data_IF_176602133029
#
_entry.id   IF_176602133029
#
_cell.length_a   1.000
_cell.length_b   1.000
_cell.length_c   1.000
_cell.angle_alpha   90.00
_cell.angle_beta   90.00
_cell.angle_gamma   90.00
#
_symmetry.space_group_name_H-M   'P 1'
#
loop_
_entity.id
_entity.type
_entity.pdbx_description
1 polymer ?
#
# COMPACT_ATOMS: atom_id res chain seq x y z
N UNK A 1 1.97 24.48 -27.83
CA UNK A 1 3.71 24.22 -27.80
C UNK A 1 3.78 23.05 -26.26
N UNK A 2 3.63 21.90 -26.29
CA UNK A 2 3.83 20.89 -25.12
C UNK A 2 4.74 21.31 -24.37
N UNK A 3 4.69 21.37 -22.68
CA UNK A 3 5.53 21.77 -22.34
C UNK A 3 6.56 20.79 -21.53
N UNK A 4 7.93 20.98 -21.82
CA UNK A 4 9.05 20.36 -21.72
C UNK A 4 9.08 20.75 -20.37
N UNK A 5 9.49 19.19 -19.45
CA UNK A 5 10.18 19.04 -18.35
C UNK A 5 11.52 18.32 -17.98
N UNK A 6 12.28 19.12 -16.90
CA UNK A 6 13.17 18.10 -16.52
C UNK A 6 13.22 16.71 -15.94
N UNK A 7 12.28 16.78 -15.61
CA UNK A 7 11.79 15.21 -14.63
C UNK A 7 10.25 15.28 -15.22
N UNK A 8 9.77 14.09 -15.16
CA UNK A 8 8.09 14.06 -15.38
C UNK A 8 8.05 12.66 -14.31
N UNK A 9 7.20 12.64 -13.38
CA UNK A 9 6.93 11.10 -12.05
C UNK A 9 5.83 11.00 -12.06
N UNK A 10 5.74 9.40 -12.72
CA UNK A 10 4.62 8.96 -12.64
C UNK A 10 4.18 8.00 -11.27
N UNK A 11 3.26 8.68 -10.50
CA UNK A 11 2.75 8.00 -9.64
C UNK A 11 3.19 9.19 -7.93
N UNK A 12 2.26 9.75 -7.36
CA UNK A 12 2.45 10.42 -6.14
C UNK A 12 2.53 9.34 -5.17
N UNK A 13 2.79 8.58 -4.51
CA UNK A 13 3.49 7.76 -3.22
C UNK A 13 4.32 8.00 -3.02
N UNK A 14 5.22 7.40 -1.73
CA UNK A 14 5.63 7.74 -0.88
C UNK A 14 7.30 7.98 -2.14
N UNK A 15 7.55 7.10 -2.80
CA UNK A 15 8.51 7.05 -3.59
C UNK A 15 8.24 8.36 -4.71
N UNK A 16 7.26 8.48 -5.44
CA UNK A 16 7.22 9.56 -6.21
C UNK A 16 7.24 10.67 -5.38
N UNK A 17 6.12 10.96 -4.95
CA UNK A 17 6.17 12.65 -4.06
C UNK A 17 7.09 13.09 -3.40
N UNK A 18 8.50 12.26 -2.84
CA UNK A 18 9.77 11.89 -2.66
C UNK A 18 11.04 12.44 -3.79
N UNK A 19 10.76 11.74 -4.90
CA UNK A 19 11.13 11.84 -5.80
C UNK A 19 10.78 13.39 -6.44
N UNK A 20 9.37 13.44 -6.35
CA UNK A 20 9.38 15.60 -7.51
C UNK A 20 10.13 16.30 -6.42
N UNK A 21 9.53 16.15 -5.31
CA UNK A 21 9.99 17.48 -4.20
C UNK A 21 11.55 17.50 -4.25
N UNK A 22 12.31 16.30 -4.16
CA UNK A 22 13.86 16.29 -4.33
C UNK A 22 14.27 17.22 -5.42
N UNK A 23 13.75 16.54 -6.51
CA UNK A 23 14.22 16.93 -8.33
C UNK A 23 13.76 18.43 -8.38
N UNK A 24 12.74 19.06 -7.51
CA UNK A 24 12.42 20.71 -8.00
C UNK A 24 13.55 21.10 -7.15
N UNK A 25 13.69 20.85 -5.65
CA UNK A 25 14.43 21.35 -4.94
C UNK A 25 16.04 21.97 -5.35
N UNK A 26 15.83 20.84 -6.36
CA UNK A 26 17.68 20.46 -6.73
C UNK A 26 17.27 21.47 -8.39
N UNK A 27 16.24 22.34 -8.42
CA UNK A 27 16.53 23.45 -9.48
C UNK A 27 15.73 22.56 -10.53
N UNK A 28 15.06 21.20 -10.93
CA UNK A 28 14.87 20.43 -12.30
C UNK A 28 13.32 21.07 -12.18
N UNK A 29 12.84 21.49 -13.32
CA UNK A 29 11.38 21.68 -13.51
C UNK A 29 11.05 20.24 -13.83
N UNK A 30 10.08 20.33 -12.94
CA UNK A 30 8.93 18.59 -12.16
C UNK A 30 7.71 18.90 -12.53
N UNK A 31 7.07 17.72 -13.38
CA UNK A 31 6.06 17.02 -13.23
C UNK A 31 5.78 16.31 -12.53
N UNK A 32 4.39 16.34 -11.40
CA UNK A 32 4.35 14.62 -11.15
C UNK A 32 2.77 14.31 -11.09
N UNK A 33 2.55 13.20 -12.43
CA UNK A 33 1.21 12.73 -12.81
C UNK A 33 0.63 11.63 -11.63
N UNK A 34 -0.83 11.28 -11.00
CA UNK A 34 -1.39 10.52 -10.17
C UNK A 34 -2.69 10.40 -10.19
N UNK A 35 -3.02 9.21 -10.87
CA UNK A 35 -4.99 9.39 -11.34
C UNK A 35 -5.38 9.03 -9.80
N UNK A 36 -4.86 8.98 -8.65
CA UNK A 36 -5.18 8.76 -7.39
C UNK A 36 -6.64 9.62 -7.27
N UNK A 37 -7.88 8.66 -6.96
CA UNK A 37 -9.10 9.45 -6.16
C UNK A 37 -8.83 9.32 -5.05
N UNK A 38 -9.31 10.03 -4.12
CA UNK A 38 -9.93 9.93 -2.82
C UNK A 38 -10.73 9.36 -2.42
N UNK A 39 -10.95 7.98 -1.03
CA UNK A 39 -11.61 7.11 -1.20
C UNK A 39 -12.63 7.50 -0.49
N UNK A 40 -13.12 8.31 0.35
CA UNK A 40 -13.59 9.04 1.14
C UNK A 40 -15.06 9.70 0.89
N UNK A 41 -14.32 11.12 -0.64
CA UNK A 41 -15.03 11.89 -1.16
C UNK A 41 -14.44 11.76 -2.54
N UNK A 42 -14.09 11.01 -3.23
CA UNK A 42 -14.16 10.52 -4.61
C UNK A 42 -13.46 12.04 -5.64
N UNK A 43 -12.91 12.63 -4.80
CA UNK A 43 -11.65 13.68 -5.45
C UNK A 43 -11.11 13.01 -6.02
N UNK A 44 -10.41 13.68 -6.78
CA UNK A 44 -9.16 13.69 -7.99
C UNK A 44 -8.23 14.12 -7.35
N UNK A 45 -7.09 13.74 -7.36
CA UNK A 45 -5.62 14.15 -7.27
C UNK A 45 -5.47 14.19 -5.54
N UNK A 46 -5.69 12.89 -4.81
CA UNK A 46 -5.14 12.26 -3.67
C UNK A 46 -3.87 11.94 -4.00
N UNK A 47 -3.15 12.68 -3.53
CA UNK A 47 -1.68 12.71 -3.09
C UNK A 47 -1.40 11.88 -2.03
N UNK A 48 -0.17 10.88 -2.27
CA UNK A 48 0.59 10.08 -1.58
C UNK A 48 0.14 8.74 -1.55
N UNK A 49 -0.65 8.33 -2.39
CA UNK A 49 -0.47 7.11 -2.62
C UNK A 49 -1.04 6.06 -2.15
N UNK A 50 -1.19 4.92 -2.24
CA UNK A 50 -1.68 3.88 -1.35
C UNK A 50 -1.27 3.91 0.73
N UNK A 51 -0.37 4.13 0.51
CA UNK A 51 -0.01 4.74 1.95
C UNK A 51 -0.76 5.45 2.28
N UNK A 52 -0.76 6.39 1.70
CA UNK A 52 -1.76 7.84 2.40
C UNK A 52 -3.07 7.54 2.52
N UNK A 53 -3.27 7.03 1.52
CA UNK A 53 -4.64 6.89 1.05
C UNK A 53 -5.65 5.80 1.75
N UNK A 54 -5.06 4.63 1.66
CA UNK A 54 -5.65 2.98 1.48
C UNK A 54 -4.77 2.12 2.41
N UNK A 55 -3.35 2.24 2.61
CA UNK A 55 -2.88 1.86 3.53
C UNK A 55 -2.15 1.84 4.84
N UNK A 56 -1.10 2.96 4.63
CA UNK A 56 -0.38 3.05 6.36
C UNK A 56 -0.99 3.84 7.20
N UNK A 57 -1.54 4.98 6.26
CA UNK A 57 -2.19 6.56 7.53
C UNK A 57 -3.30 5.91 7.98
N UNK A 58 -4.20 5.48 6.67
CA UNK A 58 -5.94 4.95 7.71
C UNK A 58 -5.85 3.35 8.63
N UNK A 59 -5.02 2.98 8.21
CA UNK A 59 -4.56 1.70 9.36
C UNK A 59 -4.00 1.98 10.37
N UNK A 60 -3.04 2.85 10.26
CA UNK A 60 -2.61 3.21 12.31
C UNK A 60 -3.77 3.87 12.60
N UNK A 61 -4.62 4.99 12.24
CA UNK A 61 -5.35 5.39 12.85
C UNK A 61 -6.50 4.47 13.77
N UNK A 62 -7.24 3.49 12.93
CA UNK A 62 -7.83 2.55 13.04
C UNK A 62 -7.31 1.92 14.03
N UNK A 63 -5.70 1.26 14.07
CA UNK A 63 -5.24 0.76 14.95
C UNK A 63 -5.46 1.58 15.98
N UNK A 64 -5.03 3.05 16.41
CA UNK A 64 -4.67 3.76 17.65
C UNK A 64 -5.99 3.65 17.98
N UNK A 65 -7.23 3.82 17.47
CA UNK A 65 -8.57 3.63 17.94
C UNK A 65 -8.93 2.42 18.65
N UNK A 66 -8.85 1.57 18.24
CA UNK A 66 -9.19 0.09 18.37
C UNK A 66 -8.34 -0.55 19.30
N UNK A 67 -7.36 0.33 19.66
CA UNK A 67 -6.62 -0.17 20.92
C UNK A 67 -6.82 0.49 21.83
N UNK A 68 -7.36 1.62 21.66
CA UNK A 68 -7.68 2.70 23.40
C UNK A 68 -8.86 1.92 23.61
N UNK A 69 -10.39 1.53 22.76
CA UNK A 69 -11.01 0.88 23.30
C UNK A 69 -10.33 -0.50 23.93
N UNK A 70 -9.76 -0.80 22.87
CA UNK A 70 -8.94 -2.89 23.63
C UNK A 70 -8.52 -2.19 25.31
N UNK A 71 -7.77 -1.16 25.74
CA UNK A 71 -7.69 -0.72 26.96
C UNK A 71 -8.15 -0.54 27.69
N UNK A 72 -9.15 0.33 27.30
CA UNK A 72 -10.60 0.95 28.35
C UNK A 72 -11.44 -0.56 29.12
N UNK A 73 -11.50 -1.54 27.60
CA UNK A 73 -12.25 -2.78 28.17
C UNK A 73 -11.56 -3.43 28.86
N UNK A 74 -10.39 -3.58 28.99
CA UNK A 74 -9.08 -4.68 30.03
C UNK A 74 -8.79 -3.55 31.08
N UNK A 75 -9.02 -2.32 31.18
CA UNK A 75 -8.70 -1.54 32.37
C UNK A 75 -7.07 -1.82 32.87
N UNK A 76 -6.46 -1.58 33.92
CA UNK A 76 -5.79 -1.79 34.16
C UNK A 76 -5.11 -1.48 36.01
N UNK A 77 -5.26 -3.01 36.72
CA UNK A 77 -4.62 -2.79 37.79
C UNK A 77 -3.56 -2.64 38.82
N UNK A 78 -2.49 -2.46 37.67
CA UNK A 78 -1.70 -1.60 38.22
C UNK A 78 -1.55 -0.44 38.52
N UNK A 79 -2.47 0.21 37.68
CA UNK A 79 -2.76 1.84 37.43
C UNK A 79 -3.81 2.16 37.88
N UNK A 80 -4.43 1.36 38.81
CA UNK A 80 -5.87 1.25 39.59
C UNK A 80 -7.22 1.85 38.94
N UNK A 81 -6.92 1.43 37.69
CA UNK A 81 -8.05 1.38 36.36
C UNK A 81 -9.29 0.10 36.16
N UNK A 82 -10.22 0.47 36.24
CA UNK A 82 -11.50 -0.54 36.29
C UNK A 82 -11.47 -0.92 34.83
N UNK A 83 -11.88 -1.92 34.90
CA UNK A 83 -12.26 -2.45 33.24
C UNK A 83 -13.78 -2.02 33.12
N UNK A 84 -13.97 -1.35 31.82
CA UNK A 84 -15.46 -0.64 31.62
C UNK A 84 -15.84 -1.23 29.92
N UNK A 85 -16.88 -0.86 30.23
CA UNK A 85 -17.32 -1.10 29.01
C UNK A 85 -17.56 0.05 27.75
N UNK A 86 -16.89 0.19 27.01
CA UNK A 86 -16.64 1.50 26.17
C UNK A 86 -17.79 1.10 25.69
N UNK A 87 -18.75 2.67 24.76
CA UNK A 87 -19.09 2.27 24.20
C UNK A 87 -18.47 3.18 22.62
N UNK A 88 -18.38 2.44 21.52
CA UNK A 88 -17.37 3.06 20.42
C UNK A 88 -18.49 3.57 19.22
N UNK A 89 -18.37 5.05 18.94
CA UNK A 89 -19.01 5.83 17.93
C UNK A 89 -18.21 5.25 16.47
N UNK A 90 -18.67 4.05 16.27
CA UNK A 90 -17.79 4.22 14.65
C UNK A 90 -17.76 5.04 13.53
N UNK A 91 -18.62 6.05 13.37
CA UNK A 91 -19.35 7.33 12.56
C UNK A 91 -18.01 8.05 13.10
N UNK A 92 -17.44 8.41 14.19
CA UNK A 92 -16.55 9.13 14.55
C UNK A 92 -15.13 8.48 14.35
N UNK A 93 -15.00 7.72 14.70
CA UNK A 93 -13.99 6.25 14.10
C UNK A 93 -13.49 6.76 13.10
N UNK A 94 -14.50 6.37 12.13
CA UNK A 94 -14.46 6.59 10.18
C UNK A 94 -14.11 8.21 10.20
N UNK A 95 -14.34 9.11 10.62
CA UNK A 95 -14.23 10.31 10.54
C UNK A 95 -12.79 10.56 10.92
N UNK A 96 -11.87 10.09 11.93
CA UNK A 96 -11.03 10.24 12.46
C UNK A 96 -9.60 10.20 11.30
N UNK A 97 -10.65 8.79 11.04
CA UNK A 97 -9.80 8.26 10.09
C UNK A 97 -9.51 8.87 8.52
N UNK A 98 -10.40 9.35 8.05
CA UNK A 98 -11.01 10.01 7.05
C UNK A 98 -10.46 11.22 7.02
N UNK A 99 -10.32 11.96 7.97
CA UNK A 99 -9.67 13.25 8.62
C UNK A 99 -8.09 12.97 8.33
N UNK A 100 -7.61 11.76 8.78
CA UNK A 100 -5.60 11.40 9.17
C UNK A 100 -5.22 11.40 7.09
N UNK A 101 -5.91 10.56 6.31
CA UNK A 101 -5.91 10.37 5.23
C UNK A 101 -5.80 11.95 4.74
N UNK A 102 -6.95 13.13 4.45
CA UNK A 102 -7.15 14.62 4.21
C UNK A 102 -5.69 15.27 4.78
N UNK A 103 -5.49 14.61 6.17
CA UNK A 103 -4.78 15.56 6.81
C UNK A 103 -2.97 15.62 5.80
N UNK A 104 -2.94 13.97 5.50
CA UNK A 104 -1.81 13.36 5.28
C UNK A 104 -1.73 13.81 3.10
N UNK A 105 -2.48 13.88 2.71
CA UNK A 105 -3.06 14.62 1.25
C UNK A 105 -2.29 15.77 1.43
N UNK A 106 -2.73 16.62 2.33
CA UNK A 106 -2.91 18.51 2.28
C UNK A 106 -1.19 18.55 2.80
N UNK A 107 -0.38 17.84 3.48
CA UNK A 107 1.21 17.50 3.93
C UNK A 107 1.69 17.71 2.60
N UNK A 108 1.77 16.64 1.57
CA UNK A 108 2.29 16.46 0.62
C UNK A 108 1.53 17.30 -0.65
N UNK A 109 0.76 18.26 -0.39
CA UNK A 109 0.57 18.90 -1.41
C UNK A 109 1.10 20.29 -1.09
N UNK A 110 1.26 20.70 0.18
CA UNK A 110 2.03 21.68 0.33
C UNK A 110 3.50 21.37 0.22
N UNK A 111 3.77 20.44 0.19
CA UNK A 111 5.75 20.07 -0.13
C UNK A 111 5.71 20.22 -1.63
N UNK A 112 4.58 19.75 -2.92
CA UNK A 112 4.41 19.85 -3.76
C UNK A 112 4.34 21.57 -4.23
N UNK A 113 3.70 22.47 -3.36
CA UNK A 113 3.27 23.43 -3.79
C UNK A 113 4.96 24.56 -2.52
N UNK A 114 5.63 24.25 -2.16
CA UNK A 114 6.70 24.70 -1.87
C UNK A 114 7.88 24.78 -2.73
N UNK A 115 7.86 23.60 -2.96
CA UNK A 115 8.79 23.22 -3.95
C UNK A 115 8.23 23.44 -5.60
N UNK A 116 7.44 24.41 -5.40
CA UNK A 116 7.45 24.09 -6.90
C UNK A 116 6.88 23.00 -7.90
N UNK A 117 6.45 21.74 -7.46
CA UNK A 117 6.19 20.74 -8.46
C UNK A 117 4.80 20.85 -8.86
N UNK A 118 4.80 20.90 -9.93
CA UNK A 118 3.01 20.31 -10.86
C UNK A 118 2.55 19.20 -10.59
N UNK A 119 1.45 19.19 -10.43
CA UNK A 119 0.89 18.10 -10.63
C UNK A 119 -0.29 17.78 -11.14
N UNK A 120 -0.36 16.48 -11.83
CA UNK A 120 -1.63 16.73 -13.07
C UNK A 120 -2.02 15.34 -12.41
N UNK A 121 -3.37 15.41 -11.81
CA UNK A 121 -4.65 14.32 -11.73
C UNK A 121 -4.93 13.46 -12.39
N UNK A 122 -4.14 13.12 -13.44
CA UNK A 122 -4.98 11.67 -14.42
C UNK A 122 -3.53 10.54 -14.94
N UNK A 123 -4.31 9.62 -14.86
CA UNK A 123 -3.65 8.47 -15.85
C UNK A 123 -2.65 9.18 -16.35
N UNK A 124 -1.28 8.34 -16.95
CA UNK A 124 -0.43 9.28 -17.85
C UNK A 124 0.46 7.25 -18.30
N UNK A 125 0.64 7.74 -19.68
CA UNK A 125 1.21 6.86 -20.68
C UNK A 125 2.33 7.23 -21.32
N UNK A 126 3.40 6.24 -21.22
CA UNK A 126 4.32 6.66 -22.02
C UNK A 126 3.87 6.18 -23.89
N UNK A 127 4.51 7.10 -24.79
CA UNK A 127 4.15 7.22 -25.88
C UNK A 127 5.67 6.92 -27.03
N UNK A 128 6.94 7.25 -27.06
CA UNK A 128 7.29 7.40 -27.54
C UNK A 128 8.93 8.14 -27.39
N UNK A 129 10.15 7.35 -27.08
CA UNK A 129 11.37 8.77 -27.62
C UNK A 129 11.52 9.11 -28.47
N UNK A 130 11.93 10.62 -27.93
CA UNK A 130 12.06 11.80 -29.11
C UNK A 130 13.16 12.32 -28.70
N UNK A 131 13.94 13.04 -29.26
CA UNK A 131 15.06 13.79 -29.62
C UNK A 131 15.67 14.52 -28.50
N UNK A 132 14.81 15.14 -27.67
CA UNK A 132 14.76 15.13 -26.77
C UNK A 132 14.70 15.19 -24.78
N UNK A 133 13.88 13.78 -25.24
CA UNK A 133 13.41 13.09 -23.89
C UNK A 133 12.76 12.15 -24.58
N UNK A 134 11.56 11.92 -23.42
CA UNK A 134 10.34 11.07 -23.45
C UNK A 134 9.20 11.95 -23.59
N UNK A 135 7.91 11.28 -24.84
CA UNK A 135 6.82 11.86 -24.75
C UNK A 135 5.99 11.04 -24.52
N UNK A 136 4.94 11.66 -23.22
CA UNK A 136 3.99 11.09 -22.12
C UNK A 136 2.76 11.89 -22.50
N UNK A 137 1.88 10.64 -22.73
CA UNK A 137 0.28 11.34 -22.83
C UNK A 137 -0.75 11.18 -21.87
N UNK A 138 -0.98 11.84 -21.18
CA UNK A 138 -2.69 11.87 -20.00
C UNK A 138 -3.80 11.50 -20.68
N UNK A 139 -4.79 11.08 -20.20
CA UNK A 139 -5.57 10.32 -20.13
C UNK A 139 -6.77 11.04 -20.92
N UNK A 140 -6.63 12.85 -20.63
CA UNK A 140 -7.34 13.66 -20.96
C UNK A 140 -6.52 14.07 -22.54
N UNK A 141 -5.63 13.25 -23.15
CA UNK A 141 -4.96 13.24 -24.31
C UNK A 141 -4.11 14.92 -24.35
N UNK A 142 -4.09 15.17 -23.20
CA UNK A 142 -2.35 16.40 -22.79
C UNK A 142 -1.35 15.48 -23.22
N UNK A 143 -0.45 15.79 -24.21
CA UNK A 143 1.25 15.52 -24.23
C UNK A 143 1.95 16.32 -23.18
N UNK A 144 3.17 15.89 -22.91
CA UNK A 144 4.07 16.16 -22.45
C UNK A 144 4.98 15.45 -22.65
N UNK A 145 6.37 16.43 -22.74
CA UNK A 145 7.69 16.06 -22.92
C UNK A 145 9.01 15.99 -21.76
N UNK A 146 9.35 15.39 -20.81
CA UNK A 146 10.34 15.27 -20.19
C UNK A 146 11.65 14.71 -20.44
N UNK A 147 12.89 15.12 -19.96
CA UNK A 147 14.28 14.76 -20.17
C UNK A 147 14.69 13.33 -19.46
N UNK A 148 13.74 13.28 -18.31
CA UNK A 148 14.09 12.18 -17.35
C UNK A 148 12.70 11.86 -16.85
N UNK A 149 12.38 10.49 -16.42
CA UNK A 149 11.10 10.07 -15.71
C UNK A 149 11.31 8.88 -15.32
N UNK A 150 10.68 9.24 -13.73
CA UNK A 150 10.88 8.42 -12.75
C UNK A 150 9.45 7.53 -12.64
N UNK A 151 9.49 5.94 -12.56
CA UNK A 151 8.29 5.43 -12.87
C UNK A 151 8.57 4.76 -11.34
N UNK A 152 7.01 5.72 -10.65
CA UNK A 152 6.91 4.91 -9.38
C UNK A 152 5.46 4.96 -8.83
N UNK A 153 4.51 4.33 -9.91
CA UNK A 153 3.39 3.82 -10.18
C UNK A 153 2.68 2.56 -8.95
N UNK A 154 3.56 2.11 -8.45
CA UNK A 154 3.10 1.50 -6.85
C UNK A 154 2.58 0.26 -7.44
N UNK A 155 1.80 -0.47 -6.32
CA UNK A 155 1.01 -1.54 -6.68
C UNK A 155 -0.55 -2.02 -6.20
N UNK A 156 -1.25 -2.92 -6.87
CA UNK A 156 -1.96 -2.55 -6.47
C UNK A 156 -3.02 -4.16 -5.61
N UNK A 157 -4.09 -4.42 -5.09
CA UNK A 157 -4.12 -5.48 -4.00
C UNK A 157 -4.05 -6.72 -5.08
N UNK A 158 -3.64 -7.85 -4.81
CA UNK A 158 -3.48 -9.54 -5.36
C UNK A 158 -5.03 -10.04 -5.16
N UNK A 159 -5.68 -10.47 -6.00
CA UNK A 159 -7.25 -11.20 -5.85
C UNK A 159 -6.67 -12.77 -5.90
N UNK A 160 -7.48 -13.63 -5.64
CA UNK A 160 -7.24 -14.93 -5.86
C UNK A 160 -8.07 -15.29 -7.45
N UNK A 161 -7.21 -16.13 -8.28
CA UNK A 161 -7.96 -16.14 -9.15
C UNK A 161 -9.22 -16.61 -9.84
N UNK A 162 -9.89 -16.20 -10.98
CA UNK A 162 -11.54 -15.74 -10.87
C UNK A 162 -12.39 -14.78 -9.46
N UNK A 163 -11.46 -14.47 -8.25
CA UNK A 163 -12.41 -13.52 -7.24
C UNK A 163 -12.36 -12.32 -7.61
N UNK A 164 -13.32 -11.63 -7.83
CA UNK A 164 -13.61 -9.98 -7.91
C UNK A 164 -14.04 -9.34 -6.47
N UNK A 165 -12.75 -8.30 -6.07
CA UNK A 165 -13.14 -7.55 -5.39
C UNK A 165 -14.66 -6.24 -5.56
N UNK A 166 -15.89 -6.63 -4.35
CA UNK A 166 -16.83 -5.58 -4.45
C UNK A 166 -16.23 -5.25 -3.08
N UNK A 167 -15.38 -4.62 -2.65
CA UNK A 167 -15.00 -3.69 -1.35
C UNK A 167 -16.28 -3.53 -0.93
N UNK A 168 -17.07 -4.42 -0.94
CA UNK A 168 -18.64 -4.75 0.55
C UNK A 168 -18.50 -5.55 1.41
N UNK A 169 -18.38 -6.96 0.70
CA UNK A 169 -18.23 -8.71 1.19
C UNK A 169 -16.87 -8.79 0.88
N UNK A 170 -16.23 -9.03 -0.02
CA UNK A 170 -15.38 -9.43 -0.55
C UNK A 170 -14.35 -8.20 -0.81
N UNK A 171 -13.58 -8.06 0.29
CA UNK A 171 -12.42 -6.91 0.38
C UNK A 171 -11.65 -6.67 0.04
N UNK A 172 -10.46 -5.77 -0.83
CA UNK A 172 -9.29 -5.49 -0.55
C UNK A 172 -8.54 -4.81 0.82
N UNK A 173 -7.71 -4.49 1.10
CA UNK A 173 -7.47 -3.78 2.01
C UNK A 173 -8.17 -1.89 2.17
N UNK A 174 -8.56 -1.80 0.72
CA UNK A 174 -9.61 -0.38 0.83
C UNK A 174 -11.06 -0.86 1.64
N UNK A 175 -11.55 -2.07 1.27
CA UNK A 175 -12.88 -2.03 1.52
C UNK A 175 -13.11 -2.48 2.90
N UNK A 176 -11.92 -3.37 3.51
CA UNK A 176 -11.55 -3.62 4.91
C UNK A 176 -11.25 -2.26 5.88
N UNK A 177 -10.61 -0.85 4.98
CA UNK A 177 -10.49 0.40 6.24
C UNK A 177 -11.86 1.10 6.19
N UNK A 178 -13.09 0.58 5.34
CA UNK A 178 -13.95 1.52 5.12
C UNK A 178 -15.34 0.99 5.80
N UNK A 179 -15.32 -0.33 6.44
CA UNK A 179 -16.28 -0.55 7.19
C UNK A 179 -16.60 0.12 8.07
N UNK A 180 -18.35 0.75 8.27
CA UNK A 180 -19.03 1.48 9.06
C UNK A 180 -18.96 0.93 10.49
N UNK A 181 -19.25 -0.38 10.58
CA UNK A 181 -19.17 -1.16 11.41
C UNK A 181 -18.08 -2.37 11.79
N UNK A 182 -18.13 -3.02 12.88
CA UNK A 182 -17.20 -4.19 12.91
C UNK A 182 -18.10 -5.49 12.17
N UNK A 183 -17.79 -6.37 11.25
CA UNK A 183 -18.93 -7.44 11.03
C UNK A 183 -19.21 -8.37 11.94
N UNK A 184 -19.62 -9.10 12.22
CA UNK A 184 -19.45 -10.43 13.44
C UNK A 184 -18.89 -11.26 12.84
N UNK A 185 -18.61 -11.86 11.77
CA UNK A 185 -17.52 -12.63 11.30
C UNK A 185 -16.72 -12.17 9.96
N UNK A 186 -15.76 -12.15 10.43
CA UNK A 186 -14.35 -11.63 9.23
C UNK A 186 -13.68 -12.59 8.91
N UNK A 187 -13.56 -13.12 7.53
CA UNK A 187 -12.39 -14.19 7.08
C UNK A 187 -11.51 -13.43 6.66
N UNK A 188 -10.23 -13.89 6.70
CA UNK A 188 -8.81 -12.82 6.07
C UNK A 188 -8.26 -14.15 5.68
N UNK A 189 -7.85 -13.84 4.12
CA UNK A 189 -7.24 -14.96 3.32
C UNK A 189 -5.98 -13.58 3.21
N UNK A 190 -4.98 -14.24 4.14
CA UNK A 190 -3.13 -13.99 4.32
C UNK A 190 -2.97 -13.26 5.45
N UNK A 191 -2.09 -14.47 6.26
CA UNK A 191 -1.50 -13.80 7.46
C UNK A 191 -0.15 -12.74 7.29
N UNK A 192 -0.21 -12.06 6.98
CA UNK A 192 0.72 -10.62 6.33
C UNK A 192 0.40 -9.78 7.27
N UNK A 193 1.41 -8.50 6.90
CA UNK A 193 1.21 -7.54 7.73
C UNK A 193 -0.38 -6.99 7.83
N UNK A 194 -0.89 -6.81 6.78
CA UNK A 194 -1.98 -6.07 6.27
C UNK A 194 -3.60 -6.61 6.60
N UNK A 195 -3.37 -7.83 6.88
CA UNK A 195 -4.05 -9.13 7.43
C UNK A 195 -4.32 -8.59 8.91
N UNK A 196 -3.20 -9.00 9.29
CA UNK A 196 -2.98 -9.54 10.34
C UNK A 196 -3.16 -7.53 11.75
N UNK A 197 -2.83 -6.54 10.85
CA UNK A 197 -3.33 -5.31 11.52
C UNK A 197 -4.68 -5.09 11.13
N UNK A 198 -5.14 -5.13 10.39
CA UNK A 198 -6.63 -5.31 10.12
C UNK A 198 -7.46 -5.90 10.74
N UNK A 199 -7.49 -7.30 10.75
CA UNK A 199 -7.72 -8.56 11.82
C UNK A 199 -7.50 -8.17 12.90
N UNK A 200 -6.62 -7.49 13.83
CA UNK A 200 -6.45 -6.98 14.75
C UNK A 200 -7.28 -5.98 15.34
N UNK A 201 -7.29 -4.66 14.47
CA UNK A 201 -8.49 -3.69 14.36
C UNK A 201 -10.00 -4.26 14.98
N UNK A 202 -10.33 -5.08 13.97
CA UNK A 202 -11.63 -5.19 14.05
C UNK A 202 -11.73 -6.77 14.88
N UNK A 203 -10.82 -7.19 15.44
CA UNK A 203 -10.92 -8.20 16.89
C UNK A 203 -11.49 -7.68 17.77
N UNK A 204 -10.29 -6.50 18.00
CA UNK A 204 -10.80 -5.41 19.33
C UNK A 204 -11.70 -4.74 19.40
N UNK A 205 -12.47 -4.72 17.91
CA UNK A 205 -14.03 -3.98 18.26
C UNK A 205 -15.05 -4.92 17.97
N UNK A 206 -14.80 -6.42 18.02
CA UNK A 206 -15.56 -7.02 18.26
C UNK A 206 -16.02 -8.35 17.60
N UNK A 207 -15.25 -7.80 16.20
CA UNK A 207 -15.64 -9.31 15.42
C UNK A 207 -14.81 -10.30 15.79
N UNK A 208 -15.42 -11.53 15.19
CA UNK A 208 -15.14 -12.88 15.38
C UNK A 208 -13.80 -12.78 14.01
N UNK A 209 -13.25 -13.16 14.30
CA UNK A 209 -11.60 -13.04 13.21
C UNK A 209 -10.87 -14.04 12.74
N UNK A 210 -11.00 -14.80 11.48
CA UNK A 210 -10.16 -16.12 11.17
C UNK A 210 -9.01 -16.26 10.22
N UNK A 211 -8.07 -16.21 10.33
CA UNK A 211 -6.74 -15.55 9.30
C UNK A 211 -6.69 -16.89 8.66
N UNK A 212 -6.95 -17.19 7.48
CA UNK A 212 -6.54 -18.21 6.67
C UNK A 212 -4.43 -17.80 5.70
N UNK A 213 -4.01 -18.87 5.66
CA UNK A 213 -2.71 -18.56 5.21
C UNK A 213 -2.10 -20.09 4.53
N UNK A 214 -1.37 -20.26 3.76
CA UNK A 214 -1.03 -21.54 2.82
C UNK A 214 0.64 -21.55 4.05
N UNK A 215 1.16 -20.68 4.33
CA UNK A 215 2.64 -20.71 5.19
C UNK A 215 2.27 -21.31 6.54
N UNK A 216 2.89 -22.09 7.18
CA UNK A 216 2.77 -22.26 8.07
C UNK A 216 2.61 -21.48 9.66
N UNK A 217 3.00 -20.48 9.44
CA UNK A 217 3.21 -19.41 10.33
C UNK A 217 2.76 -18.14 9.96
N UNK A 218 2.32 -17.18 10.80
CA UNK A 218 2.36 -15.57 10.51
C UNK A 218 3.31 -15.16 10.08
N UNK A 219 3.48 -14.19 9.50
CA UNK A 219 4.70 -12.92 9.21
C UNK A 219 5.90 -13.96 8.44
N UNK A 220 5.55 -15.08 7.82
CA UNK A 220 6.62 -15.91 7.61
C UNK A 220 8.21 -15.66 6.67
N UNK A 221 8.09 -14.50 6.49
CA UNK A 221 9.26 -13.49 6.24
C UNK A 221 9.77 -13.13 7.50
N UNK A 222 9.61 -12.94 8.20
CA UNK A 222 10.08 -12.24 9.41
C UNK A 222 10.97 -12.73 10.16
N UNK A 223 11.08 -14.58 10.04
CA UNK A 223 11.58 -15.21 10.72
C UNK A 223 11.36 -15.65 12.03
N UNK A 224 11.51 -16.85 12.62
CA UNK A 224 10.61 -17.79 13.32
C UNK A 224 10.34 -17.50 14.74
N UNK A 225 11.19 -16.70 15.20
CA UNK A 225 10.79 -15.96 16.87
C UNK A 225 10.12 -14.48 16.52
N UNK A 226 9.85 -14.36 16.07
CA UNK A 226 8.99 -12.66 15.73
C UNK A 226 7.85 -13.79 15.22
N UNK A 227 7.66 -14.37 14.51
CA UNK A 227 6.31 -14.91 13.74
C UNK A 227 5.42 -15.84 14.98
N UNK A 228 6.27 -16.10 15.62
CA UNK A 228 5.72 -17.54 17.21
C UNK A 228 5.31 -16.32 18.17
N UNK A 229 6.23 -14.94 18.41
CA UNK A 229 5.37 -13.98 19.30
C UNK A 229 4.65 -13.33 19.03
N UNK A 230 4.19 -13.23 17.46
CA UNK A 230 3.35 -12.53 16.90
C UNK A 230 1.99 -13.07 17.40
N UNK A 231 2.19 -14.55 16.70
CA UNK A 231 0.99 -15.13 16.49
C UNK A 231 0.57 -15.70 18.31
N UNK A 232 1.14 -15.54 18.94
CA UNK A 232 0.80 -15.58 20.64
C UNK A 232 0.23 -14.47 20.44
N UNK A 233 0.73 -13.14 20.60
CA UNK A 233 -0.05 -11.82 21.05
C UNK A 233 -1.51 -11.62 20.86
N UNK A 234 -1.53 -12.31 18.99
CA UNK A 234 -2.68 -11.70 17.96
C UNK A 234 -3.65 -13.55 18.77
N UNK A 235 -3.47 -14.36 18.76
CA UNK A 235 -4.39 -15.20 19.65
C UNK A 235 -4.68 -14.89 20.90
N UNK A 236 -4.04 -14.52 21.80
CA UNK A 236 -4.13 -13.84 23.09
C UNK A 236 -5.12 -12.67 22.85
N UNK A 237 -5.55 -11.89 21.71
CA UNK A 237 -5.92 -11.14 21.36
C UNK A 237 -7.76 -11.44 20.94
N UNK A 238 -7.70 -12.45 20.51
CA UNK A 238 -8.84 -13.05 20.19
C UNK A 238 -8.80 -13.44 18.26
N UNK A 239 -7.94 -13.44 18.45
CA UNK A 239 -7.54 -14.00 16.31
C UNK A 239 -7.45 -15.46 16.45
N UNK A 240 -8.11 -15.56 15.27
CA UNK A 240 -7.79 -17.57 15.18
C UNK A 240 -7.28 -17.78 13.90
N UNK A 241 -6.32 -18.84 14.03
CA UNK A 241 -5.56 -19.42 12.67
C UNK A 241 -5.91 -20.43 11.85
N UNK A 242 -5.96 -20.54 10.53
CA UNK A 242 -5.89 -21.75 9.90
C UNK A 242 -4.74 -21.34 9.08
N UNK A 243 -3.68 -22.31 9.50
CA UNK A 243 -2.09 -22.30 8.56
C UNK A 243 -1.93 -23.01 8.40
N UNK A 244 -1.23 -23.51 7.19
CA UNK A 244 -0.83 -24.39 6.23
C UNK A 244 -1.93 -24.93 5.68
N UNK A 245 -3.13 -24.18 5.03
CA UNK A 245 -4.04 -24.19 4.26
C UNK A 245 -3.97 -23.84 3.03
N UNK A 246 -4.79 -24.69 2.06
CA UNK A 246 -4.62 -24.49 0.75
C UNK A 246 -6.13 -23.83 0.72
N UNK A 247 -6.51 -22.50 -0.14
CA UNK A 247 -8.01 -21.98 -0.54
C UNK A 247 -8.26 -22.52 -1.35
N UNK A 248 -9.20 -23.14 -1.93
CA UNK A 248 -9.88 -23.34 -2.82
C UNK A 248 -10.29 -23.45 -3.75
N UNK A 249 -11.77 -22.69 -2.76
CA UNK A 249 -13.24 -21.68 -3.25
C UNK A 249 -13.16 -20.52 -2.38
N UNK A 250 -13.93 -19.70 -2.92
CA UNK A 250 -14.65 -18.93 -2.67
C UNK A 250 -15.92 -18.24 -3.33
N UNK A 251 -16.75 -18.48 -2.72
CA UNK A 251 -18.50 -18.16 -3.03
C UNK A 251 -19.17 -17.30 -2.14
N UNK A 252 -20.13 -16.41 -2.90
CA UNK A 252 -20.71 -15.72 -2.01
C UNK A 252 -22.60 -16.30 -1.55
N UNK A 253 -22.87 -15.89 -0.61
CA UNK A 253 -23.91 -16.38 0.02
C UNK A 253 -25.25 -15.48 0.49
N UNK A 254 -25.97 -15.99 1.22
CA UNK A 254 -27.45 -15.33 1.71
C UNK A 254 -26.52 -14.27 2.61
N UNK A 255 -25.53 -15.41 4.26
CA UNK A 255 -25.15 -14.71 4.79
C UNK A 255 -23.65 -14.08 4.67
N UNK A 256 -23.76 -13.66 3.48
CA UNK A 256 -21.96 -13.15 3.41
C UNK A 256 -21.36 -14.10 2.06
N UNK A 257 -20.33 -14.83 2.86
CA UNK A 257 -19.22 -15.75 1.97
C UNK A 257 -18.73 -16.87 2.21
N UNK A 258 -18.59 -17.78 1.68
CA UNK A 258 -18.51 -18.97 1.97
C UNK A 258 -16.65 -19.20 1.63
N UNK A 259 -15.72 -19.45 2.61
CA UNK A 259 -14.48 -19.75 2.25
C UNK A 259 -14.49 -21.67 2.29
N UNK A 260 -13.97 -22.44 1.15
CA UNK A 260 -13.65 -23.57 1.33
C UNK A 260 -12.31 -23.53 1.35
N UNK A 261 -11.90 -24.29 2.22
CA UNK A 261 -10.28 -24.69 2.44
C UNK A 261 -10.07 -25.83 2.89
N UNK A 262 -8.80 -26.59 2.06
CA UNK A 262 -8.32 -28.12 1.91
C UNK A 262 -7.15 -27.81 3.57
N UNK A 263 -7.06 -28.87 3.99
CA UNK A 263 -5.94 -28.91 5.19
C UNK A 263 -5.56 -30.72 4.93
N UNK A 264 -4.20 -31.27 4.85
CA UNK A 264 -4.10 -32.48 4.81
C UNK A 264 -5.31 -33.43 3.98
N UNK A 265 -5.43 -33.25 3.21
CA UNK A 265 -6.79 -33.76 1.80
C UNK A 265 -8.03 -33.89 2.43
N UNK A 266 -8.39 -33.05 3.70
CA UNK A 266 -9.91 -32.81 4.18
C UNK A 266 -10.27 -31.18 3.46
N UNK A 267 -10.54 -31.16 2.97
CA UNK A 267 -12.22 -29.82 2.79
C UNK A 267 -13.01 -29.47 3.75
N UNK A 268 -12.71 -28.33 4.47
CA UNK A 268 -13.80 -27.98 5.17
C UNK A 268 -14.32 -26.51 4.49
N UNK A 269 -15.44 -25.85 4.74
CA UNK A 269 -16.15 -24.76 4.51
C UNK A 269 -16.52 -24.04 6.20
N UNK A 270 -16.59 -22.93 5.97
CA UNK A 270 -16.49 -22.26 6.61
C UNK A 270 -16.94 -20.57 5.89
N UNK A 271 -18.33 -20.02 6.91
CA UNK A 271 -19.30 -18.92 6.24
C UNK A 271 -18.75 -17.59 6.92
N UNK A 272 -18.67 -16.44 6.49
CA UNK A 272 -18.25 -15.44 6.82
C UNK A 272 -18.79 -14.11 6.74
N UNK A 273 -19.24 -13.24 7.36
CA UNK A 273 -20.17 -11.91 7.14
C UNK A 273 -19.67 -11.06 5.76
N UNK A 274 -18.16 -11.10 6.30
CA UNK A 274 -17.26 -10.17 5.42
C UNK A 274 -15.61 -10.99 5.28
N UNK A 275 -15.01 -11.10 3.72
CA UNK A 275 -13.80 -11.57 3.60
C UNK A 275 -12.84 -10.52 3.48
N UNK A 276 -11.75 -10.26 3.73
CA UNK A 276 -10.35 -9.36 3.61
C UNK A 276 -9.32 -10.28 2.83
N UNK A 277 -8.93 -10.43 1.49
CA UNK A 277 -8.40 -11.15 0.85
C UNK A 277 -7.01 -9.88 0.99
N UNK A 278 -5.64 -10.77 1.48
CA UNK A 278 -4.15 -10.02 1.70
C UNK A 278 -3.78 -10.64 1.49
N UNK A 279 -3.57 -11.16 0.11
CA UNK A 279 -2.40 -12.32 0.19
C UNK A 279 -1.24 -11.47 -0.78
N UNK A 280 -1.08 -10.35 -0.54
CA UNK A 280 0.44 -9.65 -1.48
C UNK A 280 -0.40 -8.91 -2.56
N UNK A 281 0.57 -8.37 -2.87
CA UNK A 281 0.35 -6.86 -4.41
C UNK A 281 0.83 -7.58 -5.53
N UNK A 282 0.36 -6.67 -6.16
CA UNK A 282 1.21 -6.71 -7.76
C UNK A 282 1.37 -5.58 -8.23
N UNK A 283 2.59 -5.12 -8.92
CA UNK A 283 2.86 -4.11 -9.80
C UNK A 283 1.52 -3.20 -10.20
N UNK A 284 1.77 -2.33 -10.95
CA UNK A 284 0.58 -1.26 -11.09
C UNK A 284 1.68 -0.87 -12.78
N UNK A 285 2.62 -1.32 -13.26
CA UNK A 285 3.26 -0.80 -13.82
C UNK A 285 2.44 -1.11 -15.43
N UNK A 286 1.81 -2.16 -15.47
CA UNK A 286 1.27 -2.29 -17.07
C UNK A 286 0.11 -0.88 -17.15
N UNK A 287 -0.48 -0.44 -16.05
CA UNK A 287 -0.84 1.34 -16.28
C UNK A 287 -0.02 2.07 -17.26
N UNK A 288 0.94 2.29 -17.15
CA UNK A 288 1.84 2.73 -18.29
C UNK A 288 2.36 3.00 -19.33
N UNK A 289 1.40 1.60 -19.76
CA UNK A 289 1.88 1.30 -21.32
C UNK A 289 3.69 0.18 -21.41
N UNK A 290 4.13 -0.34 -20.60
CA UNK A 290 5.44 -0.65 -20.42
C UNK A 290 6.23 -0.70 -22.26
N UNK A 291 5.11 -1.84 -22.67
CA UNK A 291 5.48 -2.85 -23.47
C UNK A 291 6.04 -1.47 -24.86
N UNK A 292 4.91 -0.67 -24.94
CA UNK A 292 5.08 0.43 -26.03
C UNK A 292 6.44 1.11 -26.41
N UNK A 293 7.00 1.32 -25.30
CA UNK A 293 8.53 1.93 -25.42
C UNK A 293 9.65 0.97 -24.70
N UNK A 294 8.91 -0.62 -24.52
CA UNK A 294 10.23 -1.55 -24.50
C UNK A 294 10.52 -1.50 -22.98
N UNK A 295 10.27 -1.01 -22.31
CA UNK A 295 10.72 -0.91 -20.66
C UNK A 295 10.46 -2.68 -19.88
N UNK A 296 11.75 -3.13 -19.85
CA UNK A 296 12.17 -4.53 -19.33
C UNK A 296 11.31 -5.00 -17.83
N UNK A 297 9.99 -5.55 -17.90
CA UNK A 297 9.36 -5.93 -17.13
C UNK A 297 9.08 -7.86 -16.76
N UNK A 298 9.86 -7.96 -15.47
CA UNK A 298 9.91 -9.34 -15.48
C UNK A 298 8.42 -10.51 -15.65
N UNK A 299 8.38 -11.43 -15.25
CA UNK A 299 7.06 -12.31 -15.27
C UNK A 299 6.39 -12.12 -14.14
N UNK A 300 6.88 -11.80 -13.06
CA UNK A 300 6.30 -11.09 -11.60
C UNK A 300 5.83 -9.44 -11.90
N UNK A 301 5.89 -8.84 -13.09
CA UNK A 301 5.28 -7.53 -13.07
C UNK A 301 6.56 -6.44 -12.23
N UNK A 302 7.82 -7.06 -11.99
CA UNK A 302 8.59 -6.32 -11.45
C UNK A 302 9.59 -5.59 -12.35
N UNK A 303 9.69 -4.42 -12.51
CA UNK A 303 10.35 -3.63 -13.69
C UNK A 303 11.81 -3.66 -12.85
N UNK A 304 12.56 -4.15 -14.25
CA UNK A 304 13.82 -4.28 -14.33
C UNK A 304 15.03 -3.50 -14.04
N UNK A 305 15.89 -3.26 -12.92
CA UNK A 305 16.89 -1.93 -12.13
C UNK A 305 17.87 -2.12 -12.11
N UNK A 306 19.42 -1.39 -12.37
CA UNK A 306 20.29 -1.57 -11.76
C UNK A 306 20.35 -1.18 -10.31
N UNK A 307 21.72 -1.04 -9.37
CA UNK A 307 21.65 -0.92 -7.79
C UNK A 307 21.62 0.95 -8.08
N UNK A 308 21.43 1.44 -9.01
CA UNK A 308 20.89 2.79 -9.30
C UNK A 308 19.56 2.97 -9.35
N UNK A 309 19.04 2.31 -9.55
CA UNK A 309 16.92 2.90 -10.29
C UNK A 309 16.99 2.48 -11.68
N UNK A 310 18.26 2.75 -12.11
CA UNK A 310 18.33 2.70 -13.84
C UNK A 310 17.73 1.59 -14.58
N UNK A 311 16.68 2.26 -15.88
CA UNK A 311 15.75 0.81 -16.34
C UNK A 311 16.57 0.51 -17.50
N UNK A 312 16.83 -0.30 -18.27
CA UNK A 312 17.01 -0.75 -19.58
C UNK A 312 16.63 0.34 -20.78
N UNK A 313 15.89 1.70 -20.55
CA UNK A 313 15.56 2.72 -21.28
C UNK A 313 16.11 4.05 -20.35
N UNK A 314 16.95 4.63 -21.59
CA UNK A 314 17.93 5.75 -21.12
C UNK A 314 17.03 6.70 -20.56
N UNK A 315 17.50 7.31 -19.45
CA UNK A 315 16.91 8.58 -18.54
C UNK A 315 15.26 8.19 -18.38
N UNK A 316 15.30 7.01 -18.12
CA UNK A 316 14.34 5.99 -17.36
C UNK A 316 14.19 5.47 -16.27
N UNK A 317 14.08 5.84 -15.06
CA UNK A 317 14.06 5.22 -13.94
C UNK A 317 12.61 4.31 -13.04
N UNK A 318 12.94 3.38 -12.35
CA UNK A 318 11.66 3.10 -11.74
C UNK A 318 12.25 3.21 -9.59
N UNK A 319 11.37 3.49 -9.31
CA UNK A 319 11.13 2.79 -7.73
C UNK A 319 9.84 2.66 -6.75
N UNK A 320 10.34 2.15 -5.72
CA UNK A 320 9.47 1.63 -4.80
C UNK A 320 8.84 0.53 -5.03
N UNK A 321 7.72 -0.06 -4.82
CA UNK A 321 7.07 -0.98 -4.90
C UNK A 321 7.43 -1.95 -5.99
N UNK A 322 7.27 -1.31 -7.35
CA UNK A 322 7.67 -2.19 -8.70
C UNK A 322 8.73 -2.67 -9.00
N UNK A 323 9.83 -2.40 -8.22
CA UNK A 323 11.41 -2.60 -8.42
C UNK A 323 11.74 -3.71 -7.26
N UNK A 324 12.53 -4.37 -7.21
CA UNK A 324 13.36 -5.39 -6.27
C UNK A 324 13.41 -4.72 -5.48
N UNK A 325 13.26 -5.98 -4.45
CA UNK A 325 13.51 -5.87 -2.73
C UNK A 325 11.80 -5.50 -1.86
N UNK A 326 11.80 -4.74 -0.25
CA UNK A 326 10.52 -5.11 0.15
C UNK A 326 9.72 -3.73 -0.29
N UNK A 327 8.76 -4.04 0.44
CA UNK A 327 7.56 -2.93 -0.62
C UNK A 327 7.29 -2.79 0.93
N UNK A 328 8.42 -1.49 0.99
CA UNK A 328 8.25 -0.75 2.53
C UNK A 328 8.21 0.99 1.87
N UNK A 329 7.60 1.91 2.25
CA UNK A 329 7.21 3.48 1.98
C UNK A 329 8.40 4.22 2.43
N UNK A 330 9.19 3.81 3.04
CA UNK A 330 10.69 4.51 3.66
C UNK A 330 11.86 3.98 2.74
N UNK A 331 12.20 2.48 2.34
CA UNK A 331 12.79 2.29 1.00
C UNK A 331 12.56 2.82 0.15
N UNK A 332 10.99 2.98 -1.09
CA UNK A 332 10.87 4.02 -2.02
C UNK A 332 11.13 5.34 -1.81
N UNK A 333 10.95 5.72 -0.51
CA UNK A 333 10.90 7.96 -0.64
C UNK A 333 12.47 7.72 -0.40
N UNK A 334 13.58 6.62 -0.31
CA UNK A 334 15.31 7.07 0.14
C UNK A 334 15.77 6.55 -1.24
N UNK A 335 14.57 5.49 -2.64
CA UNK A 335 14.85 5.64 -3.60
C UNK A 335 14.83 6.68 -4.59
N UNK A 336 13.55 7.18 -4.26
CA UNK A 336 12.82 8.81 -5.12
C UNK A 336 14.01 9.45 -4.95
N UNK A 337 14.53 10.12 -3.52
CA UNK A 337 15.64 11.23 -3.23
C UNK A 337 17.25 10.80 -4.03
N UNK A 338 17.16 9.53 -4.20
CA UNK A 338 18.68 8.90 -4.38
C UNK A 338 18.38 9.42 -5.69
N UNK A 339 17.31 9.03 -6.87
CA UNK A 339 17.31 9.32 -8.05
C UNK A 339 17.24 10.47 -8.63
N UNK A 340 16.25 11.04 -7.60
CA UNK A 340 16.51 12.84 -8.00
C UNK A 340 17.66 13.68 -7.98
N UNK A 341 18.84 13.39 -7.29
CA UNK A 341 20.38 13.44 -6.78
C UNK A 341 21.38 13.31 -8.00
N UNK A 342 20.67 12.27 -8.41
CA UNK A 342 21.42 11.48 -9.64
C UNK A 342 21.02 11.57 -10.33
N UNK A 343 19.72 12.57 -11.47
CA UNK A 343 19.52 13.12 -12.44
C UNK A 343 20.11 14.53 -12.14
N UNK A 344 20.46 15.16 -11.15
CA UNK A 344 20.88 16.71 -10.92
C UNK A 344 22.42 16.55 -10.73
N UNK A 345 22.86 15.48 -11.63
CA UNK A 345 24.34 15.50 -11.28
C UNK A 345 25.18 15.31 -10.16
N UNK A 346 24.41 14.61 -8.77
CA UNK A 346 24.66 14.52 -7.35
C UNK A 346 25.27 12.84 -7.21
N UNK A 347 26.30 12.80 -6.52
CA UNK A 347 27.31 11.69 -6.27
C UNK A 347 26.38 10.91 -4.90
N UNK A 348 25.18 10.45 -4.58
CA UNK A 348 24.80 9.85 -3.26
C UNK A 348 25.31 8.02 -3.72
N UNK A 349 25.90 7.63 -2.87
CA UNK A 349 26.72 6.13 -3.04
C UNK A 349 24.87 6.07 -2.63
N UNK A 350 25.08 4.49 -3.97
CA UNK A 350 23.92 3.87 -3.17
C UNK A 350 23.31 3.16 -1.71
N UNK A 351 22.56 3.58 -1.15
CA UNK A 351 22.51 3.33 0.15
C UNK A 351 22.18 2.02 -0.42
N UNK A 352 23.11 1.21 0.34
CA UNK A 352 22.40 -0.62 0.22
C UNK A 352 21.79 -0.23 1.71
N UNK A 353 20.31 -0.17 0.58
CA UNK A 353 19.00 -0.82 1.32
C UNK A 353 18.97 -2.73 1.55
N UNK A 354 20.35 -2.95 2.40
CA UNK A 354 19.98 -4.16 2.38
C UNK A 354 19.03 -4.35 3.34
N UNK A 355 18.40 -5.38 3.36
CA UNK A 355 17.11 -5.66 4.58
C UNK A 355 17.51 -5.72 6.01
N UNK A 356 18.79 -5.62 6.19
CA UNK A 356 19.16 -5.52 7.56
C UNK A 356 18.88 -4.47 8.41
N UNK A 357 19.50 -2.88 7.54
CA UNK A 357 19.37 -2.08 8.17
C UNK A 357 17.80 -1.14 8.30
N UNK A 358 17.25 -1.62 8.04
CA UNK A 358 15.41 -1.19 8.73
C UNK A 358 14.92 -2.12 9.30
N UNK A 359 14.96 -2.86 10.11
CA UNK A 359 14.49 -3.78 11.18
C UNK A 359 15.26 -3.10 12.25
N UNK A 360 16.43 -2.79 12.46
CA UNK A 360 17.25 -2.36 13.04
C UNK A 360 16.90 -1.02 13.86
N UNK A 361 16.21 -0.26 13.16
CA UNK A 361 15.18 1.19 13.45
C UNK A 361 13.96 1.32 14.08
N UNK A 362 13.52 0.26 13.90
CA UNK A 362 11.95 0.34 14.39
C UNK A 362 11.86 -0.68 15.93
N UNK A 363 12.81 -1.24 16.59
CA UNK A 363 12.72 -1.55 17.75
C UNK A 363 13.34 -0.46 19.37
N UNK A 364 13.97 0.27 18.80
CA UNK A 364 14.08 1.26 20.34
C UNK A 364 13.40 2.11 20.35
#
# INVERSE_FOLDING_TARGET
MDALYDVAVIGAGPGGYAAAVRAAELGLKTVCLDPMVNPDDGESGALGGTCANVGCVPSKALLAASLAYAKARKGSSAFGLKPVIPVMDFDQMQRHRAKAVKDSNRGVAMLFKKAGVEFVAEKVVFRAKTQTGWELETAGGQRLQAKHVIVACGTKPRALPGLQFDEEVVCSNSGALAFKEPPKSLGIIGAGVIGLELGSVWSRLGSAVTVFDMAADVLSFAGRTVSETARKILSEQGLQFELGVLIIDVQRCAEGVNVTFERDGVKETRTFEKLLVAIGRSSAVEGVNPQAVGLAVNPAGIVETDDQCRTNLPDVWAVGDIVKGPQLAHKASDEGRAVADRIAGGVRPAHEVGGQAVLGRQLT
#
